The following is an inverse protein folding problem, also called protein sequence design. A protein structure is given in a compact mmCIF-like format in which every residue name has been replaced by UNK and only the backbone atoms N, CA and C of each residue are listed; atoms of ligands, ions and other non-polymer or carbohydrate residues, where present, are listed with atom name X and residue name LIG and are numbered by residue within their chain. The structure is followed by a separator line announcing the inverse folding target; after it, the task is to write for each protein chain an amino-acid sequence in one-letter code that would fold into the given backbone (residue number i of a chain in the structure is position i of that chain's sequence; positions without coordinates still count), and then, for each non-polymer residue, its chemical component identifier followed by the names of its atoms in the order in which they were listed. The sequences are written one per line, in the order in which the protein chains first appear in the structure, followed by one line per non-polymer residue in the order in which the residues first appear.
data_IF_325591161407
#
_entry.id   IF_325591161407
#
_cell.length_a   1.000
_cell.length_b   1.000
_cell.length_c   1.000
_cell.angle_alpha   90.00
_cell.angle_beta   90.00
_cell.angle_gamma   90.00
#
_symmetry.space_group_name_H-M   'P 1'
#
loop_
_entity.id
_entity.type
_entity.pdbx_description
1 polymer ?
#
# COMPACT_ATOMS: atom_id res chain seq x y z
N UNK A 1 1.63 0.19 -22.13
CA UNK A 1 1.89 0.31 -20.68
C UNK A 1 0.83 1.14 -19.84
N UNK A 2 0.08 -0.08 -19.09
CA UNK A 2 -0.85 0.97 -18.36
C UNK A 2 -0.16 1.68 -16.99
N UNK A 3 -0.20 2.51 -16.59
CA UNK A 3 0.37 3.55 -16.10
C UNK A 3 -0.90 3.66 -14.74
N UNK A 4 0.16 3.21 -13.42
CA UNK A 4 -0.48 3.69 -12.12
C UNK A 4 -1.67 4.20 -12.10
N UNK A 5 -1.67 5.51 -12.79
CA UNK A 5 -2.92 6.89 -12.61
C UNK A 5 -3.93 5.83 -13.54
N UNK A 6 -3.58 5.07 -14.60
CA UNK A 6 -5.05 4.15 -15.13
C UNK A 6 -5.98 3.33 -14.53
N UNK A 7 -5.00 2.58 -13.43
CA UNK A 7 -5.71 1.68 -12.44
C UNK A 7 -6.47 2.39 -11.51
N UNK A 8 -5.49 3.65 -10.88
CA UNK A 8 -6.20 4.48 -9.72
C UNK A 8 -7.37 5.48 -10.53
N UNK A 9 -7.45 5.29 -11.76
CA UNK A 9 -8.79 6.24 -12.22
C UNK A 9 -10.43 5.47 -12.36
N UNK A 10 -9.75 4.19 -12.94
CA UNK A 10 -10.86 3.25 -12.85
C UNK A 10 -11.20 2.74 -11.57
N UNK A 11 -10.57 2.26 -10.41
CA UNK A 11 -10.89 2.70 -9.03
C UNK A 11 -11.87 4.02 -8.54
N UNK A 12 -11.68 4.92 -9.48
CA UNK A 12 -12.33 6.50 -9.47
C UNK A 12 -13.71 6.22 -10.11
N UNK A 13 -13.46 5.58 -11.14
CA UNK A 13 -14.75 5.55 -11.91
C UNK A 13 -15.85 4.80 -11.29
N UNK A 14 -15.23 3.56 -10.64
CA UNK A 14 -16.28 2.51 -10.58
C UNK A 14 -16.61 3.26 -8.66
N UNK A 15 -16.43 4.70 -8.54
CA UNK A 15 -17.00 5.12 -7.46
C UNK A 15 -18.46 6.14 -7.61
N UNK A 16 -18.93 5.05 -8.46
CA UNK A 16 -20.52 6.36 -9.02
C UNK A 16 -21.53 5.58 -8.55
N UNK A 17 -21.83 6.50 -7.25
CA UNK A 17 -22.30 6.36 -6.51
C UNK A 17 -24.01 5.67 -6.27
N UNK A 18 -24.68 4.90 -6.19
CA UNK A 18 -26.09 4.82 -5.77
C UNK A 18 -26.41 4.45 -4.50
N UNK A 19 -27.50 5.36 -4.21
CA UNK A 19 -28.20 5.54 -2.81
C UNK A 19 -28.47 3.96 -2.07
N UNK A 20 -27.41 3.73 -1.39
CA UNK A 20 -27.86 2.56 -0.56
C UNK A 20 -26.27 2.01 0.12
N UNK A 21 -25.14 2.19 -0.04
CA UNK A 21 -23.80 1.83 -0.60
C UNK A 21 -22.93 2.11 0.63
N UNK A 22 -23.41 2.38 2.04
CA UNK A 22 -22.94 3.06 3.13
C UNK A 22 -22.11 1.65 3.44
N UNK A 23 -22.17 0.51 3.60
CA UNK A 23 -21.11 -0.35 4.26
C UNK A 23 -20.15 -0.46 3.57
N UNK A 24 -20.19 -1.26 1.72
CA UNK A 24 -19.77 -1.53 0.82
C UNK A 24 -18.68 -0.39 0.61
N UNK A 25 -18.66 1.18 0.36
CA UNK A 25 -17.90 2.08 0.26
C UNK A 25 -16.74 2.32 0.63
N UNK A 26 -17.01 2.20 2.34
CA UNK A 26 -16.17 2.37 3.37
C UNK A 26 -15.12 1.26 3.46
N UNK A 27 -15.56 -0.31 3.00
CA UNK A 27 -15.05 -1.42 2.99
C UNK A 27 -14.15 -1.34 1.99
N UNK A 28 -14.06 -0.71 0.83
CA UNK A 28 -13.36 -0.83 -0.38
C UNK A 28 -12.02 0.16 0.58
N UNK A 29 -12.45 1.25 0.32
CA UNK A 29 -11.21 2.65 0.99
C UNK A 29 -10.46 1.63 2.25
N UNK A 30 -11.10 1.11 3.01
CA UNK A 30 -10.77 0.01 4.44
C UNK A 30 -9.67 -0.64 3.59
N UNK A 31 -10.19 -1.53 2.95
CA UNK A 31 -9.16 -2.49 2.25
C UNK A 31 -8.13 -2.08 1.16
N UNK A 32 -7.94 -1.36 0.59
CA UNK A 32 -7.31 -0.46 -0.32
C UNK A 32 -6.21 0.30 0.54
N UNK A 33 -6.14 0.86 1.77
CA UNK A 33 -5.57 2.21 2.52
C UNK A 33 -4.45 0.58 3.58
N UNK A 34 -5.26 -0.80 3.66
CA UNK A 34 -4.86 -1.63 4.44
C UNK A 34 -3.61 -2.42 3.49
N UNK A 35 -4.29 -2.92 2.21
CA UNK A 35 -3.31 -3.53 1.37
C UNK A 35 -1.81 -2.49 1.38
N UNK A 36 -2.17 -1.17 0.76
CA UNK A 36 -1.47 -0.34 0.86
C UNK A 36 -0.36 -0.04 2.53
N UNK A 37 -1.36 0.23 3.28
CA UNK A 37 -0.32 0.09 4.78
C UNK A 37 0.90 -1.38 5.28
N UNK A 38 0.38 -2.83 4.62
CA UNK A 38 1.08 -3.69 4.55
C UNK A 38 2.23 -3.45 3.52
N UNK A 39 2.13 -3.09 2.61
CA UNK A 39 2.67 -3.30 1.44
C UNK A 39 4.37 -2.50 1.49
N UNK A 40 3.83 -0.76 2.28
CA UNK A 40 4.82 -0.20 2.95
C UNK A 40 5.54 -0.45 4.07
N UNK A 41 5.03 -1.02 5.05
CA UNK A 41 5.66 -1.84 5.74
C UNK A 41 6.25 -2.87 5.70
N UNK A 42 6.12 -3.90 4.64
CA UNK A 42 6.89 -4.81 4.18
C UNK A 42 8.12 -4.29 3.70
N UNK A 43 8.01 -3.24 3.01
CA UNK A 43 9.23 -2.53 2.13
C UNK A 43 10.29 -1.86 2.99
N UNK A 44 9.71 -1.12 3.95
CA UNK A 44 10.11 -0.62 5.23
C UNK A 44 10.95 -1.31 6.24
N UNK A 45 10.46 -2.65 6.43
CA UNK A 45 11.11 -3.23 7.15
C UNK A 45 12.60 -3.87 6.87
N UNK A 46 12.47 -4.76 5.28
CA UNK A 46 13.41 -4.78 4.55
C UNK A 46 14.55 -3.51 4.51
N UNK A 47 14.40 -2.39 4.52
CA UNK A 47 14.93 -1.68 4.22
C UNK A 47 16.03 -1.43 5.92
N UNK A 48 15.32 -1.21 6.91
CA UNK A 48 15.76 -1.11 8.41
C UNK A 48 16.43 -2.18 8.26
N UNK A 49 16.19 -4.25 8.50
CA UNK A 49 17.37 -4.64 8.29
C UNK A 49 18.22 -5.08 7.30
N UNK A 50 17.94 -4.38 6.05
CA UNK A 50 19.35 -3.80 5.23
C UNK A 50 20.86 -2.82 5.80
N UNK A 51 19.96 -1.99 6.64
CA UNK A 51 20.54 -0.92 7.23
C UNK A 51 21.19 -1.46 9.15
N UNK A 52 20.83 -2.36 9.06
CA UNK A 52 21.66 -3.04 10.39
C UNK A 52 22.32 -3.81 10.17
N UNK A 53 22.17 -4.63 9.26
CA UNK A 53 23.18 -5.96 8.81
C UNK A 53 24.37 -4.34 8.05
N UNK A 54 24.17 -3.59 7.62
CA UNK A 54 25.64 -2.75 7.24
C UNK A 54 26.17 -2.18 8.23
N UNK A 55 25.61 -1.63 9.34
CA UNK A 55 26.28 -1.59 10.71
C UNK A 55 26.70 -3.09 11.02
N UNK A 56 26.53 -3.94 11.37
CA UNK A 56 26.86 -5.21 11.36
C UNK A 56 28.22 -5.71 11.07
N UNK A 57 28.00 -5.70 9.62
CA UNK A 57 29.26 -5.55 8.49
C UNK A 57 30.32 -4.53 8.98
N UNK A 58 30.65 -3.45 9.72
CA UNK A 58 31.17 -2.46 9.93
C UNK A 58 31.97 -3.17 11.41
N UNK A 59 31.24 -3.98 12.45
CA UNK A 59 31.96 -4.37 13.38
C UNK A 59 32.31 -5.72 12.85
N UNK A 60 34.17 -5.59 12.87
CA UNK A 60 34.98 -6.85 12.70
C UNK A 60 34.91 -7.39 13.85
N UNK A 61 34.00 -8.44 14.38
CA UNK A 61 34.34 -9.30 15.60
C UNK A 61 34.24 -10.76 14.77
#
# INVERSE_FOLDING_TARGET
MLTFTEWSAKLCASCKREDGQTMAEYGVVMAVITAASVAVFTVFSGGVEGAINRVIGLFPG
#
